data_IF_630447116153
#
_entry.id   IF_630447116153
#
_cell.length_a   1.000
_cell.length_b   1.000
_cell.length_c   1.000
_cell.angle_alpha   90.00
_cell.angle_beta   90.00
_cell.angle_gamma   90.00
#
_symmetry.space_group_name_H-M   'P 1'
#
loop_
_entity.id
_entity.type
_entity.pdbx_description
1 polymer ?
#
# COMPACT_ATOMS: atom_id res chain seq x y z
N UNK A 1 -3.89 22.81 17.48
CA UNK A 1 -3.36 21.94 16.76
C UNK A 1 -3.58 20.41 16.26
N UNK A 2 -4.13 19.70 15.06
CA UNK A 2 -4.53 19.01 15.01
C UNK A 2 -3.38 17.90 14.52
N UNK A 3 -3.49 16.11 15.52
CA UNK A 3 -2.31 15.41 15.38
C UNK A 3 -1.97 15.31 13.86
N UNK A 4 -1.18 15.47 13.06
CA UNK A 4 -0.83 15.38 11.63
C UNK A 4 0.05 13.93 11.28
N UNK A 5 -0.34 12.89 12.22
CA UNK A 5 0.41 11.90 11.89
C UNK A 5 -0.37 11.42 10.63
N UNK A 6 0.21 10.47 9.98
CA UNK A 6 0.10 9.06 9.05
C UNK A 6 -1.38 8.10 9.93
N UNK A 7 -1.09 7.98 11.02
CA UNK A 7 -1.89 6.99 11.93
C UNK A 7 -3.07 7.88 11.79
N UNK A 8 -2.93 8.91 12.39
CA UNK A 8 -4.33 10.14 12.62
C UNK A 8 -5.13 9.70 11.61
N UNK A 9 -4.45 10.44 10.02
CA UNK A 9 -4.99 10.23 9.00
C UNK A 9 -5.44 9.03 8.78
N UNK A 10 -5.02 8.26 9.08
CA UNK A 10 -5.73 6.84 8.51
C UNK A 10 -6.96 6.61 9.10
N UNK A 11 -7.46 6.64 10.78
CA UNK A 11 -7.85 6.86 11.52
C UNK A 11 -9.18 7.49 11.20
N UNK A 12 -8.88 8.91 10.82
CA UNK A 12 -10.45 9.46 10.00
C UNK A 12 -10.64 9.26 8.30
N UNK A 13 -9.55 8.28 7.66
CA UNK A 13 -10.34 7.67 6.88
C UNK A 13 -11.24 6.47 6.76
N UNK A 14 -10.89 5.71 8.14
CA UNK A 14 -12.01 4.66 8.56
C UNK A 14 -12.70 4.99 8.76
N UNK A 15 -12.86 6.27 9.90
CA UNK A 15 -14.30 6.51 10.34
C UNK A 15 -14.80 7.46 9.22
N UNK A 16 -14.78 8.25 8.27
CA UNK A 16 -15.36 8.59 7.14
C UNK A 16 -15.76 7.53 6.42
N UNK A 17 -15.17 6.81 5.90
CA UNK A 17 -15.51 5.26 5.00
C UNK A 17 -16.39 4.18 5.71
N UNK A 18 -16.63 3.77 6.76
CA UNK A 18 -17.20 3.53 8.12
C UNK A 18 -18.77 3.95 7.90
N UNK A 19 -19.34 5.87 8.31
CA UNK A 19 -20.10 6.87 7.70
C UNK A 19 -20.68 6.36 6.32
N UNK A 20 -20.17 5.87 5.19
CA UNK A 20 -19.97 5.46 3.69
C UNK A 20 -19.67 6.79 2.77
N UNK A 21 -18.82 7.24 3.02
CA UNK A 21 -18.30 8.52 2.07
C UNK A 21 -17.68 7.76 1.12
N UNK A 22 -17.69 8.15 -0.22
CA UNK A 22 -16.41 7.84 -1.51
C UNK A 22 -15.25 8.12 -1.44
N UNK A 23 -14.42 7.80 -2.00
CA UNK A 23 -13.09 8.17 -1.56
C UNK A 23 -12.63 9.52 -1.99
N UNK A 24 -13.34 9.88 -2.81
CA UNK A 24 -13.08 11.20 -3.75
C UNK A 24 -13.70 12.02 -2.87
N UNK A 25 -15.34 12.25 -1.76
CA UNK A 25 -15.37 13.10 -0.91
C UNK A 25 -14.71 13.38 0.32
N UNK A 26 -13.86 11.65 1.03
CA UNK A 26 -12.43 11.85 1.81
C UNK A 26 -11.81 12.31 1.38
N UNK A 27 -11.25 12.22 0.05
CA UNK A 27 -10.02 13.04 0.09
C UNK A 27 -10.14 15.03 -0.24
N UNK A 28 -11.33 14.95 -0.35
CA UNK A 28 -12.15 17.00 0.41
C UNK A 28 -11.99 16.95 1.14
N UNK A 29 -12.22 16.64 1.96
CA UNK A 29 -12.65 16.49 3.58
C UNK A 29 -11.09 16.63 4.32
N UNK A 30 -10.35 15.47 3.68
CA UNK A 30 -8.84 15.49 4.56
C UNK A 30 -8.11 16.86 3.67
N UNK A 31 -8.03 17.26 2.27
CA UNK A 31 -7.48 18.30 2.33
C UNK A 31 -7.75 19.32 2.69
N UNK A 32 -8.81 19.80 3.38
CA UNK A 32 -9.70 21.07 4.28
C UNK A 32 -8.79 20.79 5.16
N UNK A 33 -9.05 20.02 5.75
CA UNK A 33 -8.55 19.29 7.64
C UNK A 33 -7.09 19.42 7.10
N UNK A 34 -6.05 18.72 6.74
CA UNK A 34 -4.63 18.70 6.93
C UNK A 34 -4.33 19.43 5.95
N UNK A 35 -4.84 20.29 4.80
CA UNK A 35 -3.99 20.84 3.78
C UNK A 35 -2.97 20.30 3.28
N UNK A 36 -1.99 20.91 3.52
CA UNK A 36 -0.53 20.64 2.93
C UNK A 36 0.42 19.29 3.24
N UNK A 37 -0.39 18.67 4.86
CA UNK A 37 0.02 17.66 5.47
C UNK A 37 -0.64 16.48 4.77
N UNK A 38 -1.80 16.76 4.03
CA UNK A 38 -3.01 16.02 3.95
C UNK A 38 -2.09 14.51 3.20
N UNK A 39 -2.30 13.37 3.61
CA UNK A 39 -1.85 12.27 2.55
C UNK A 39 -2.53 12.04 1.01
N UNK A 40 -1.59 11.72 0.30
CA UNK A 40 -1.64 11.94 -1.26
C UNK A 40 -3.06 11.19 -1.41
N UNK A 41 -3.65 11.63 -2.09
CA UNK A 41 -4.98 10.70 -3.18
C UNK A 41 -4.75 8.99 -3.21
N UNK A 42 -3.47 8.87 -3.92
CA UNK A 42 -3.79 7.46 -4.09
C UNK A 42 -3.74 6.45 -2.66
N UNK A 43 -2.50 7.28 -2.23
CA UNK A 43 -2.53 6.64 -0.34
C UNK A 43 -4.42 6.46 0.21
N UNK A 44 -5.18 7.77 -0.23
CA UNK A 44 -6.33 7.59 0.55
C UNK A 44 -7.45 6.55 0.01
N UNK A 45 -7.24 6.67 -1.31
CA UNK A 45 -8.08 5.49 -2.39
C UNK A 45 -7.62 4.28 -2.12
N UNK A 46 -6.16 3.51 -1.58
CA UNK A 46 -6.03 2.29 -1.48
C UNK A 46 -6.43 2.22 0.29
N UNK A 47 -6.05 2.95 1.34
CA UNK A 47 -6.65 3.52 2.57
C UNK A 47 -8.33 2.64 2.27
N UNK A 48 -9.20 3.38 1.70
CA UNK A 48 -10.32 3.02 1.56
C UNK A 48 -10.83 1.86 0.90
N UNK A 49 -10.29 0.97 0.04
CA UNK A 49 -10.29 -0.15 -0.33
C UNK A 49 -10.19 -1.18 0.65
N UNK A 50 -9.10 -1.05 1.07
CA UNK A 50 -8.61 -1.81 2.32
C UNK A 50 -9.87 -1.66 3.28
N UNK A 51 -10.36 -1.06 3.85
CA UNK A 51 -11.21 -1.08 4.91
C UNK A 51 -12.24 -1.80 4.49
N UNK A 52 -12.69 -1.42 2.51
CA UNK A 52 -13.66 -2.09 2.39
C UNK A 52 -13.72 -3.33 2.38
N UNK A 53 -12.43 -4.45 2.16
CA UNK A 53 -12.13 -5.37 2.18
C UNK A 53 -11.97 -5.87 3.56
N UNK A 54 -12.79 -5.46 5.01
CA UNK A 54 -12.69 -5.84 5.88
C UNK A 54 -11.17 -5.24 7.10
N UNK A 55 -10.12 -4.88 6.35
CA UNK A 55 -9.18 -4.62 6.91
C UNK A 55 -9.13 -4.18 7.74
N UNK A 56 -9.08 -3.98 9.15
CA UNK A 56 -9.54 -3.01 10.34
C UNK A 56 -7.71 -2.42 10.73
N UNK A 57 -6.73 -3.29 10.44
CA UNK A 57 -5.35 -2.44 11.43
C UNK A 57 -5.13 -1.18 10.74
N UNK A 58 -5.04 -0.56 11.42
CA UNK A 58 -4.57 1.28 10.93
C UNK A 58 -3.13 1.50 10.53
N UNK A 59 -2.12 0.29 11.81
CA UNK A 59 -0.82 0.32 11.20
C UNK A 59 -0.09 -0.77 10.22
N UNK A 60 0.86 -0.15 9.60
CA UNK A 60 1.34 -1.29 8.46
C UNK A 60 1.76 -2.58 8.94
N UNK A 61 1.26 -3.65 8.04
CA UNK A 61 1.91 -4.64 8.25
C UNK A 61 3.49 -4.56 8.04
N UNK A 62 4.16 -5.98 8.76
CA UNK A 62 5.43 -6.04 8.92
C UNK A 62 5.33 -5.99 6.97
N UNK A 63 6.35 -5.37 6.42
CA UNK A 63 6.94 -5.66 4.98
C UNK A 63 7.35 -7.02 5.36
N UNK A 64 6.82 -8.30 4.36
CA UNK A 64 7.76 -9.19 4.12
C UNK A 64 9.10 -9.04 3.64
N UNK A 65 10.17 -9.36 4.46
CA UNK A 65 11.68 -8.95 3.64
C UNK A 65 12.47 -8.09 4.78
N UNK A 66 11.93 -7.77 5.69
CA UNK A 66 12.31 -6.72 6.88
C UNK A 66 13.40 -7.21 7.33
N UNK A 67 12.82 -8.64 8.27
CA UNK A 67 14.39 -9.43 8.94
C UNK A 67 14.96 -9.93 7.55
N UNK A 68 16.51 -9.26 8.28
CA UNK A 68 17.38 -9.49 7.34
C UNK A 68 17.98 -11.10 7.32
N UNK A 69 17.48 -12.22 7.80
CA UNK A 69 17.22 -13.22 7.91
C UNK A 69 16.32 -14.04 7.11
N UNK A 70 15.34 -13.43 6.77
CA UNK A 70 14.31 -13.55 5.77
C UNK A 70 14.57 -14.56 4.73
N UNK A 71 15.26 -14.19 3.51
CA UNK A 71 15.98 -15.09 2.65
C UNK A 71 16.62 -16.46 2.62
N UNK A 72 17.46 -16.18 3.88
CA UNK A 72 18.02 -17.50 4.68
C UNK A 72 17.06 -18.18 5.15
N UNK A 73 15.42 -17.49 5.70
CA UNK A 73 14.95 -19.04 6.13
C UNK A 73 14.10 -19.77 5.23
N UNK A 74 14.12 -19.22 3.50
CA UNK A 74 13.58 -19.54 3.13
C UNK A 74 13.81 -21.57 2.78
N UNK A 75 12.74 -22.20 2.21
CA UNK A 75 13.16 -23.39 1.93
C UNK A 75 14.01 -23.65 0.29
N UNK A 76 14.92 -24.66 0.33
CA UNK A 76 16.00 -24.56 -1.02
C UNK A 76 15.00 -24.38 -2.47
N UNK A 77 14.27 -25.20 -2.28
CA UNK A 77 13.12 -24.85 -3.36
C UNK A 77 12.77 -23.87 -3.83
N UNK A 78 12.89 -22.49 -2.49
CA UNK A 78 12.72 -21.09 -3.09
C UNK A 78 13.60 -20.70 -4.03
N UNK A 79 14.94 -21.19 -3.78
CA UNK A 79 16.16 -20.68 -4.70
C UNK A 79 15.78 -21.04 -6.29
N UNK A 80 15.51 -22.41 -6.45
CA UNK A 80 15.38 -23.35 -7.65
C UNK A 80 14.35 -23.12 -8.28
N UNK A 81 13.33 -22.55 -7.74
CA UNK A 81 12.15 -22.08 -8.53
C UNK A 81 12.24 -20.30 -8.71
N UNK A 82 13.17 -19.80 -7.75
CA UNK A 82 13.39 -18.34 -8.38
C UNK A 82 14.26 -18.20 -9.27
N UNK A 83 15.69 -19.06 -9.55
CA UNK A 83 16.31 -19.34 -10.77
C UNK A 83 16.14 -19.85 -12.01
N UNK A 84 14.82 -20.85 -11.95
CA UNK A 84 13.99 -20.63 -12.97
C UNK A 84 12.86 -20.56 -13.20
N UNK A 85 12.11 -18.96 -12.98
CA UNK A 85 11.79 -18.28 -13.36
C UNK A 85 12.27 -16.80 -13.66
N UNK A 86 13.91 -16.66 -13.66
CA UNK A 86 14.58 -15.68 -14.02
C UNK A 86 14.66 -15.49 -15.49
N UNK A 87 14.14 -16.47 -16.11
CA UNK A 87 14.12 -15.97 -17.76
C UNK A 87 12.76 -15.26 -18.10
N UNK A 88 12.13 -16.32 -17.71
CA UNK A 88 10.71 -15.54 -17.49
C UNK A 88 10.19 -14.36 -17.34
N UNK A 89 10.67 -13.96 -15.56
CA UNK A 89 10.47 -12.56 -15.13
C UNK A 89 11.62 -11.44 -15.92
N UNK A 90 12.61 -11.85 -16.68
CA UNK A 90 13.68 -11.17 -17.13
C UNK A 90 12.58 -10.76 -18.83
N UNK A 91 11.97 -11.63 -19.09
CA UNK A 91 11.09 -11.24 -20.68
C UNK A 91 10.36 -10.48 -20.47
N UNK A 92 9.44 -11.14 -19.53
CA UNK A 92 8.53 -9.60 -19.06
C UNK A 92 9.25 -8.09 -18.76
N UNK A 93 10.12 -8.23 -17.64
CA UNK A 93 10.77 -6.73 -17.88
C UNK A 93 11.02 -6.25 -19.01
N UNK A 94 11.58 -6.88 -19.73
CA UNK A 94 11.25 -6.67 -21.32
C UNK A 94 10.79 -6.01 -21.91
N UNK A 95 9.76 -6.78 -22.01
CA UNK A 95 8.38 -6.80 -22.76
C UNK A 95 7.55 -5.22 -22.11
N UNK A 96 7.40 -5.27 -20.79
CA UNK A 96 7.01 -4.00 -19.87
C UNK A 96 7.80 -2.52 -20.18
N UNK A 97 8.80 -3.08 -19.89
CA UNK A 97 9.71 -1.47 -20.67
C UNK A 97 10.05 -1.24 -22.62
N UNK A 98 9.33 -2.29 -23.12
CA UNK A 98 9.15 -1.94 -24.37
C UNK A 98 7.95 -0.79 -24.85
N UNK A 99 7.42 -1.30 -23.84
CA UNK A 99 5.56 -1.04 -23.78
C UNK A 99 5.14 0.40 -23.35
N UNK A 100 6.97 1.11 -22.83
CA UNK A 100 6.40 2.63 -22.32
C UNK A 100 7.99 3.09 -23.43
N UNK A 101 8.27 3.15 -24.45
CA UNK A 101 8.99 4.07 -25.93
C UNK A 101 7.79 3.78 -26.50
#
# INVERSE_FOLDING_TARGET
MMDSSRSAQRAVIKFLRAEGEHASQIYRRMKEVYGGQCLARFTIFRWCQRYEAGHVNIKDSPRPGRDGNWIRQQPRSFYTEAIHSFPTLWDQCISVNSDCL
#
